data_IF_969414075742
#
_entry.id   IF_969414075742
#
_cell.length_a   1.000
_cell.length_b   1.000
_cell.length_c   1.000
_cell.angle_alpha   90.00
_cell.angle_beta   90.00
_cell.angle_gamma   90.00
#
_symmetry.space_group_name_H-M   'P 1'
#
loop_
_entity.id
_entity.type
_entity.pdbx_description
1 polymer ?
#
# COMPACT_ATOMS: atom_id res chain seq x y z
N UNK A 1 8.39 -0.69 22.78
CA UNK A 1 8.41 -0.91 21.30
C UNK A 1 8.13 -1.13 20.71
N UNK A 2 7.82 -0.75 19.37
CA UNK A 2 7.30 -1.62 18.06
C UNK A 2 8.43 -2.45 17.29
N UNK A 3 8.94 -3.52 18.36
CA UNK A 3 10.17 -3.78 17.57
C UNK A 3 9.36 -4.93 16.28
N UNK A 4 8.64 -5.87 16.71
CA UNK A 4 8.26 -6.93 16.00
C UNK A 4 7.65 -6.42 15.08
N UNK A 5 6.57 -5.31 14.81
CA UNK A 5 5.66 -5.06 14.05
C UNK A 5 6.33 -4.10 13.16
N UNK A 6 8.12 -3.99 13.26
CA UNK A 6 8.83 -3.06 12.24
C UNK A 6 9.77 -4.25 11.44
N UNK A 7 9.51 -5.48 12.07
CA UNK A 7 10.55 -6.81 11.05
C UNK A 7 9.52 -6.56 10.23
N UNK A 8 8.09 -7.19 10.18
CA UNK A 8 7.10 -7.13 9.36
C UNK A 8 7.17 -6.14 8.55
N UNK A 9 7.25 -4.82 9.04
CA UNK A 9 7.31 -3.90 7.59
C UNK A 9 8.28 -3.80 7.25
N UNK A 10 9.79 -4.16 7.34
CA UNK A 10 10.66 -4.54 6.50
C UNK A 10 11.17 -5.65 5.79
N UNK A 11 9.93 -6.71 6.24
CA UNK A 11 9.60 -7.55 5.17
C UNK A 11 8.82 -7.26 4.05
N UNK A 12 7.54 -6.22 4.46
CA UNK A 12 6.98 -5.35 3.42
C UNK A 12 7.66 -4.89 2.13
N UNK A 13 8.91 -4.28 2.51
CA UNK A 13 9.80 -3.49 1.99
C UNK A 13 10.51 -4.86 0.68
N UNK A 14 11.15 -5.88 1.56
CA UNK A 14 11.01 -6.53 0.99
C UNK A 14 10.08 -7.49 -0.38
N UNK A 15 9.20 -7.24 -0.15
CA UNK A 15 7.77 -8.21 -0.77
C UNK A 15 7.43 -6.97 -1.91
N UNK A 16 7.80 -5.80 -1.74
CA UNK A 16 7.68 -4.80 -2.65
C UNK A 16 8.94 -4.94 -3.82
N UNK A 17 10.45 -5.49 -3.24
CA UNK A 17 10.77 -5.32 -4.60
C UNK A 17 10.79 -7.02 -5.08
N UNK A 18 10.17 -7.99 -4.31
CA UNK A 18 9.74 -9.29 -5.42
C UNK A 18 9.29 -8.68 -6.24
N UNK A 19 7.90 -8.05 -6.16
CA UNK A 19 6.82 -7.60 -6.79
C UNK A 19 7.24 -6.85 -8.26
N UNK A 20 8.40 -6.23 -7.95
CA UNK A 20 8.72 -5.31 -9.24
C UNK A 20 9.94 -6.25 -9.97
N UNK A 21 10.33 -7.07 -9.56
CA UNK A 21 10.85 -8.15 -10.14
C UNK A 21 10.43 -8.86 -11.41
N UNK A 22 9.49 -10.17 -10.29
CA UNK A 22 8.12 -10.63 -10.55
C UNK A 22 8.06 -10.70 -11.87
N UNK A 23 8.33 -11.07 -13.66
CA UNK A 23 7.10 -11.61 -14.24
C UNK A 23 6.08 -12.30 -14.81
N UNK A 24 6.80 -13.62 -13.94
CA UNK A 24 5.17 -14.29 -14.18
C UNK A 24 4.24 -13.78 -13.08
N UNK A 25 2.96 -13.85 -14.31
CA UNK A 25 1.72 -13.25 -13.42
C UNK A 25 1.19 -14.11 -12.28
N UNK A 26 1.28 -15.43 -12.58
CA UNK A 26 0.82 -16.69 -11.08
C UNK A 26 1.31 -16.21 -10.01
N UNK A 27 2.90 -16.23 -10.12
CA UNK A 27 4.02 -16.06 -8.76
C UNK A 27 3.66 -14.21 -8.55
N UNK A 28 3.19 -13.23 -9.34
CA UNK A 28 3.19 -12.20 -9.00
C UNK A 28 2.15 -12.25 -7.78
N UNK A 29 0.61 -12.78 -8.73
CA UNK A 29 -0.59 -12.63 -7.58
C UNK A 29 -0.28 -13.43 -6.60
N UNK A 30 0.53 -14.54 -6.12
CA UNK A 30 1.23 -15.17 -4.92
C UNK A 30 1.78 -14.25 -4.70
N UNK A 31 2.35 -13.61 -4.50
CA UNK A 31 3.10 -12.75 -3.94
C UNK A 31 2.45 -11.46 -3.55
N UNK A 32 1.62 -11.06 -4.32
CA UNK A 32 0.45 -9.51 -3.60
C UNK A 32 0.17 -10.67 -2.81
N UNK A 33 -0.80 -11.72 -2.93
CA UNK A 33 -1.25 -12.19 -2.01
C UNK A 33 -0.67 -11.96 -0.38
N UNK A 34 0.72 -12.47 -0.59
CA UNK A 34 1.61 -12.32 0.81
C UNK A 34 1.64 -10.86 0.92
N UNK A 35 2.22 -9.95 0.35
CA UNK A 35 2.69 -8.45 0.74
C UNK A 35 1.39 -8.14 1.28
N UNK A 36 0.53 -8.29 0.92
CA UNK A 36 -0.71 -7.37 1.11
C UNK A 36 -1.45 -7.87 3.09
N UNK A 37 -1.54 -9.38 2.96
CA UNK A 37 -1.04 -9.95 4.44
C UNK A 37 -0.13 -9.62 4.88
N UNK A 38 1.22 -9.08 4.51
CA UNK A 38 2.37 -8.85 5.73
C UNK A 38 1.98 -6.98 5.98
N UNK A 39 1.53 -6.39 5.07
CA UNK A 39 0.65 -4.61 5.19
C UNK A 39 -0.53 -5.43 6.35
N UNK A 40 -1.21 -6.11 6.58
CA UNK A 40 -2.06 -6.04 7.63
C UNK A 40 -1.55 -6.83 8.75
N UNK A 41 -0.60 -7.47 8.74
CA UNK A 41 0.14 -8.17 9.78
C UNK A 41 0.62 -7.60 10.85
N UNK A 42 1.45 -6.22 10.28
CA UNK A 42 2.35 -4.90 10.71
C UNK A 42 1.39 -4.16 12.25
N UNK A 43 -0.41 -4.38 11.87
CA UNK A 43 -1.12 -3.74 12.76
C UNK A 43 -1.64 -5.04 14.08
N UNK A 44 -1.84 -6.37 13.10
CA UNK A 44 -1.41 -7.81 14.02
C UNK A 44 -0.51 -7.35 15.33
N UNK A 45 0.61 -7.38 14.40
CA UNK A 45 1.70 -8.03 15.36
C UNK A 45 1.89 -6.66 16.68
N UNK A 46 1.95 -5.42 16.17
CA UNK A 46 1.50 -3.81 16.99
C UNK A 46 0.91 -4.76 18.57
N UNK A 47 -0.18 -4.77 17.93
CA UNK A 47 -1.32 -5.02 19.63
C UNK A 47 -1.22 -6.45 20.15
N UNK A 48 -1.13 -7.87 18.93
CA UNK A 48 -0.72 -8.78 19.63
C UNK A 48 0.21 -9.30 20.26
N UNK A 49 1.55 -8.46 19.62
CA UNK A 49 2.82 -9.13 20.26
C UNK A 49 3.52 -8.25 20.89
N UNK A 50 3.54 -7.23 20.13
CA UNK A 50 4.54 -6.26 20.41
C UNK A 50 3.94 -5.56 22.16
N UNK A 51 2.46 -5.27 22.02
CA UNK A 51 1.31 -4.15 22.91
C UNK A 51 1.73 -5.76 24.56
N UNK A 52 1.34 -6.87 23.99
CA UNK A 52 1.17 -8.16 25.02
C UNK A 52 1.34 -7.77 26.47
N UNK A 53 2.33 -7.34 26.56
CA UNK A 53 3.11 -7.34 28.13
C UNK A 53 3.02 -5.59 28.32
N UNK A 54 2.98 -4.57 27.80
CA UNK A 54 3.71 -3.20 27.50
C UNK A 54 1.73 -2.50 27.42
N UNK A 55 1.36 -2.49 29.16
CA UNK A 55 -0.07 -1.93 28.87
C UNK A 55 -0.13 -0.09 28.37
N UNK A 56 1.07 0.25 28.36
CA UNK A 56 1.24 1.58 28.45
C UNK A 56 1.02 1.88 26.58
N UNK A 57 1.82 0.91 25.59
CA UNK A 57 1.83 0.64 24.19
C UNK A 57 0.61 0.04 23.98
N UNK A 58 0.00 -0.80 24.92
CA UNK A 58 -1.30 -1.09 24.14
C UNK A 58 -2.40 -0.11 24.26
N UNK A 59 -2.73 0.97 25.45
CA UNK A 59 -3.30 1.88 25.32
C UNK A 59 -3.31 2.85 24.19
N UNK A 60 -1.77 3.05 24.21
CA UNK A 60 -1.59 3.94 22.78
C UNK A 60 -1.83 3.57 21.57
N UNK A 61 -1.54 2.41 21.17
CA UNK A 61 -1.72 1.26 19.99
C UNK A 61 -3.67 1.13 19.47
N UNK A 62 -4.40 0.87 20.73
CA UNK A 62 -5.55 0.82 20.65
C UNK A 62 -6.23 2.39 20.38
N UNK A 63 -5.88 3.15 20.67
CA UNK A 63 -6.28 4.46 20.79
C UNK A 63 -5.94 5.18 19.18
N UNK A 64 -4.68 5.22 18.70
CA UNK A 64 -4.35 5.02 17.66
C UNK A 64 -5.11 4.31 16.25
N UNK A 65 -5.47 2.99 17.01
CA UNK A 65 -6.09 1.94 15.87
C UNK A 65 -7.68 2.51 15.58
N UNK A 66 -8.21 2.93 16.58
CA UNK A 66 -9.50 3.51 16.79
C UNK A 66 -9.56 4.58 15.89
N UNK A 67 -8.82 5.53 16.06
CA UNK A 67 -8.16 6.98 14.88
C UNK A 67 -8.59 6.44 13.63
N UNK A 68 -7.59 5.40 13.08
CA UNK A 68 -7.63 5.11 11.85
C UNK A 68 -8.47 4.28 11.15
N UNK A 69 -9.82 4.08 12.03
CA UNK A 69 -11.19 3.68 11.47
C UNK A 69 -12.03 4.70 11.01
N UNK A 70 -11.69 6.18 11.59
CA UNK A 70 -12.71 6.99 11.69
C UNK A 70 -12.35 7.41 10.12
N UNK A 71 -13.74 7.78 9.62
CA UNK A 71 -13.69 8.79 8.14
C UNK A 71 -12.72 10.10 8.15
N UNK A 72 -11.45 9.87 8.46
CA UNK A 72 -10.31 10.76 8.06
C UNK A 72 -9.80 10.30 7.09
N UNK A 73 -9.05 11.57 5.85
CA UNK A 73 -8.34 11.06 4.58
C UNK A 73 -7.19 10.74 5.19
N UNK A 74 -6.59 11.55 6.24
CA UNK A 74 -5.17 10.75 6.43
C UNK A 74 -5.27 9.11 6.76
N UNK A 75 -6.37 8.54 6.81
CA UNK A 75 -6.10 7.15 7.19
C UNK A 75 -7.05 6.41 6.50
N UNK A 76 -7.01 6.84 5.14
CA UNK A 76 -7.79 6.22 3.62
C UNK A 76 -7.53 5.01 3.71
N UNK A 77 -5.78 4.68 3.30
CA UNK A 77 -5.12 3.95 2.87
C UNK A 77 -5.26 2.99 4.06
N UNK A 78 -5.67 2.93 5.26
CA UNK A 78 -5.82 1.43 6.18
C UNK A 78 -7.17 1.45 5.49
N UNK A 79 -7.89 1.95 5.81
CA UNK A 79 -9.43 1.64 5.30
C UNK A 79 -9.86 1.10 4.07
N UNK A 80 -9.16 1.65 2.88
CA UNK A 80 -9.77 1.31 2.29
C UNK A 80 -8.71 0.74 0.85
N UNK A 81 -7.64 0.19 1.33
CA UNK A 81 -6.73 -0.43 0.77
C UNK A 81 -6.16 -1.54 1.46
N UNK A 82 -5.33 -1.44 2.86
CA UNK A 82 -4.76 -2.24 3.79
C UNK A 82 -5.62 -3.08 4.21
N UNK A 83 -7.20 -2.75 4.62
CA UNK A 83 -8.22 -3.38 5.39
C UNK A 83 -8.63 -4.24 4.07
N UNK A 84 -9.28 -3.70 3.06
CA UNK A 84 -10.34 -3.69 2.06
C UNK A 84 -9.73 -4.68 1.55
N UNK A 85 -8.40 -4.84 0.64
CA UNK A 85 -7.60 -5.29 -0.21
C UNK A 85 -7.28 -7.04 0.60
N UNK A 86 -7.04 -6.53 1.67
CA UNK A 86 -6.57 -7.71 2.29
C UNK A 86 -8.10 -8.75 2.53
N UNK A 87 -9.41 -8.12 3.05
CA UNK A 87 -10.67 -8.88 2.74
C UNK A 87 -10.74 -9.58 1.65
N UNK A 88 -10.73 -8.99 0.62
CA UNK A 88 -11.02 -9.32 -0.83
C UNK A 88 -10.14 -10.22 -0.99
N UNK A 89 -8.92 -10.71 -0.45
CA UNK A 89 -8.24 -11.44 -0.85
C UNK A 89 -8.13 -13.01 -0.37
N UNK A 90 -8.25 -12.54 1.54
CA UNK A 90 -8.34 -13.73 1.92
C UNK A 90 -9.58 -14.34 2.24
N UNK A 91 -11.02 -13.57 1.59
CA UNK A 91 -12.06 -13.88 2.07
C UNK A 91 -12.48 -14.42 0.77
N UNK A 92 -12.45 -13.78 0.00
CA UNK A 92 -13.04 -13.81 -1.53
C UNK A 92 -12.22 -14.53 -2.69
N UNK A 93 -10.78 -14.58 -2.41
CA UNK A 93 -10.08 -14.69 -3.44
C UNK A 93 -9.79 -13.64 -4.84
N UNK A 94 -10.47 -12.61 -4.60
CA UNK A 94 -10.54 -11.47 -5.65
C UNK A 94 -9.38 -10.45 -5.03
N UNK A 95 -8.78 -9.93 -6.11
CA UNK A 95 -7.87 -9.09 -6.41
C UNK A 95 -8.07 -7.64 -6.72
N UNK A 96 -7.96 -6.81 -6.16
CA UNK A 96 -8.43 -5.29 -6.74
C UNK A 96 -7.52 -4.66 -7.48
N UNK A 97 -6.81 -5.59 -8.40
CA UNK A 97 -5.98 -5.28 -9.69
C UNK A 97 -6.40 -5.56 -11.02
N UNK A 98 -5.79 -5.22 -11.98
CA UNK A 98 -6.81 -5.53 -13.58
C UNK A 98 -6.13 -7.11 -13.62
N UNK A 99 -7.29 -7.87 -14.00
CA UNK A 99 -6.64 -9.24 -14.06
C UNK A 99 -6.37 -9.19 -15.64
N UNK A 100 -6.24 -8.12 -16.43
CA UNK A 100 -5.36 -8.98 -17.64
C UNK A 100 -4.37 -8.90 -17.87
N UNK A 101 -3.92 -9.62 -18.89
CA UNK A 101 -2.34 -9.24 -19.62
C UNK A 101 -2.03 -8.84 -19.67
N UNK A 102 -2.49 -7.86 -21.02
CA UNK A 102 -1.92 -6.56 -21.47
C UNK A 102 -3.30 -5.17 -20.56
N UNK A 103 -2.42 -4.04 -20.22
CA UNK A 103 -3.53 -3.31 -20.53
C UNK A 103 -3.15 -1.60 -21.16
N UNK A 104 -4.50 -1.18 -21.50
CA UNK A 104 -4.28 -0.14 -22.87
C UNK A 104 -4.20 0.86 -22.52
N UNK A 105 -3.03 1.80 -22.19
CA UNK A 105 -2.90 3.11 -21.62
C UNK A 105 -3.10 4.24 -23.28
N UNK A 106 -3.81 5.16 -22.90
CA UNK A 106 -3.56 6.31 -24.09
C UNK A 106 -2.72 7.09 -23.88
N UNK A 107 -1.54 7.01 -24.82
CA UNK A 107 -0.79 7.73 -25.31
C UNK A 107 -0.72 9.10 -25.92
N UNK A 108 -1.13 10.30 -25.24
CA UNK A 108 -1.54 11.57 -26.24
C UNK A 108 0.25 12.55 -26.16
N UNK A 109 0.71 12.23 -27.49
CA UNK A 109 1.84 12.56 -27.72
C UNK A 109 1.20 14.68 -28.35
N UNK A 110 2.16 15.40 -27.98
CA UNK A 110 2.07 16.83 -28.26
C UNK A 110 3.01 17.15 -29.37
N UNK A 111 2.98 17.48 -30.66
CA UNK A 111 3.87 17.74 -31.36
C UNK A 111 4.17 19.44 -31.84
N UNK A 112 5.12 19.90 -31.16
CA UNK A 112 5.51 21.37 -31.51
C UNK A 112 5.86 21.57 -32.88
N UNK A 113 5.22 22.21 -34.25
CA UNK A 113 5.72 22.60 -35.46
C UNK A 113 7.22 23.51 -34.92
N UNK A 114 8.30 23.43 -35.63
CA UNK A 114 9.27 23.67 -35.56
C UNK A 114 9.32 25.23 -36.10
N UNK A 115 7.89 25.60 -36.77
CA UNK A 115 7.89 27.17 -36.97
C UNK A 115 7.10 27.89 -36.23
N UNK A 116 6.42 27.05 -35.25
CA UNK A 116 5.58 28.12 -34.16
C UNK A 116 4.41 28.30 -34.30
N UNK A 117 3.77 26.70 -34.50
CA UNK A 117 2.35 26.63 -35.05
C UNK A 117 1.73 26.04 -33.66
N UNK A 118 0.40 26.26 -33.75
CA UNK A 118 -0.24 25.67 -32.51
C UNK A 118 -0.04 24.25 -32.30
N UNK A 119 -0.20 23.49 -30.93
CA UNK A 119 0.62 21.87 -30.95
C UNK A 119 -0.77 21.21 -31.42
N UNK A 120 0.12 20.05 -31.99
CA UNK A 120 -1.14 19.04 -32.65
C UNK A 120 -0.94 17.83 -31.19
N UNK A 121 -1.95 16.87 -31.02
CA UNK A 121 -2.16 16.32 -30.42
C UNK A 121 -2.68 14.76 -31.21
N UNK A 122 -1.57 13.64 -31.04
CA UNK A 122 -1.91 12.26 -31.51
C UNK A 122 -1.82 11.57 -30.45
N UNK A 123 -3.68 11.02 -30.51
CA UNK A 123 -3.81 10.23 -29.20
C UNK A 123 -3.42 8.74 -29.97
N UNK A 124 -2.79 7.87 -29.14
CA UNK A 124 -2.91 6.30 -29.65
C UNK A 124 -2.87 5.19 -28.49
N UNK A 125 -3.45 4.03 -28.72
CA UNK A 125 -3.47 2.94 -27.64
C UNK A 125 -1.99 2.35 -27.83
N UNK A 126 -1.60 2.23 -26.83
CA UNK A 126 -0.38 1.31 -26.37
C UNK A 126 -0.63 0.37 -25.49
N UNK A 127 -0.12 -0.69 -25.99
CA UNK A 127 -0.42 -2.29 -24.46
C UNK A 127 0.73 -1.84 -23.95
N UNK A 128 0.25 -1.72 -22.76
CA UNK A 128 1.74 -1.80 -22.10
C UNK A 128 2.26 -3.08 -21.46
N UNK A 129 3.52 -4.08 -21.42
CA UNK A 129 3.85 -5.43 -20.91
C UNK A 129 3.10 -5.28 -19.79
N UNK A 130 2.28 -6.35 -19.21
CA UNK A 130 1.58 -6.98 -18.17
C UNK A 130 2.59 -6.57 -16.88
N UNK A 131 3.78 -6.42 -16.98
CA UNK A 131 3.92 -6.06 -15.21
C UNK A 131 4.78 -4.81 -15.32
N UNK A 132 5.00 -4.07 -16.68
CA UNK A 132 5.26 -2.46 -16.24
C UNK A 132 3.84 -1.90 -15.35
N UNK A 133 2.75 -2.17 -15.67
CA UNK A 133 1.85 -1.34 -15.02
C UNK A 133 0.22 -2.13 -14.60
N UNK A 134 0.04 -1.94 -13.65
CA UNK A 134 -1.05 -2.96 -12.87
C UNK A 134 -2.18 -1.93 -11.97
N UNK A 135 -2.76 -1.24 -12.82
CA UNK A 135 -3.11 -0.66 -12.08
C UNK A 135 -4.34 -1.01 -11.42
N UNK A 136 -4.51 -0.50 -9.96
CA UNK A 136 -6.03 -0.81 -8.61
C UNK A 136 -7.20 -0.58 -9.57
N UNK A 137 -8.28 -1.00 -9.88
CA UNK A 137 -9.90 -1.09 -10.09
C UNK A 137 -10.98 -0.34 -9.60
N UNK A 138 -10.45 -0.03 -8.56
CA UNK A 138 -11.40 0.43 -7.21
C UNK A 138 -11.02 1.11 -6.20
N UNK A 139 -11.78 1.88 -5.58
CA UNK A 139 -11.64 3.10 -4.39
C UNK A 139 -10.41 4.47 -4.76
N UNK A 140 -10.08 4.97 -3.90
CA UNK A 140 -9.39 6.05 -3.82
C UNK A 140 -8.20 6.38 -5.06
N UNK A 141 -7.28 5.39 -5.30
CA UNK A 141 -6.45 4.77 -5.95
C UNK A 141 -6.69 3.81 -7.46
N UNK A 142 -7.85 4.21 -7.91
CA UNK A 142 -8.36 4.03 -9.54
C UNK A 142 -7.55 4.57 -10.25
N UNK A 143 -6.57 3.77 -11.15
CA UNK A 143 -5.40 3.61 -12.00
C UNK A 143 -4.25 4.01 -11.16
N UNK A 144 -3.96 3.59 -10.52
CA UNK A 144 -2.58 3.80 -9.98
C UNK A 144 -1.76 2.61 -9.65
N UNK A 145 -0.46 2.45 -10.45
CA UNK A 145 0.27 1.42 -9.84
C UNK A 145 0.24 0.33 -8.60
N UNK A 146 -0.46 -1.13 -8.55
CA UNK A 146 -0.36 -1.34 -7.02
C UNK A 146 0.72 -0.90 -6.64
N UNK A 147 1.92 -1.42 -7.03
CA UNK A 147 3.19 -1.28 -6.66
C UNK A 147 3.56 0.06 -5.43
N UNK A 148 3.00 1.19 -6.37
CA UNK A 148 2.92 2.52 -5.73
C UNK A 148 1.90 2.56 -4.66
N UNK A 149 0.62 2.27 -4.70
CA UNK A 149 -0.39 2.28 -3.72
C UNK A 149 0.43 0.87 -2.36
N UNK A 150 1.32 -0.03 -2.74
CA UNK A 150 1.43 -0.55 -1.73
C UNK A 150 3.04 0.13 -0.52
N UNK A 151 3.67 0.83 -2.08
CA UNK A 151 4.69 1.59 -0.89
C UNK A 151 3.67 3.02 -0.40
N UNK A 152 3.05 3.25 -0.54
CA UNK A 152 2.35 4.15 -0.05
C UNK A 152 1.99 3.62 1.72
N UNK A 153 1.53 2.40 1.67
CA UNK A 153 0.94 2.09 2.45
C UNK A 153 2.18 1.71 3.33
N UNK A 154 3.35 1.19 3.02
CA UNK A 154 4.44 0.65 3.82
C UNK A 154 4.99 2.37 5.30
N UNK A 155 4.73 3.58 3.95
CA UNK A 155 5.28 4.92 4.49
C UNK A 155 4.36 5.49 5.45
N UNK A 156 3.02 4.96 4.78
CA UNK A 156 1.82 5.19 5.92
C UNK A 156 2.14 4.48 7.61
N UNK A 157 2.41 3.01 7.24
CA UNK A 157 2.74 2.17 8.36
C UNK A 157 3.90 2.53 9.37
N UNK A 158 5.15 2.88 8.30
CA UNK A 158 6.11 3.85 9.50
C UNK A 158 5.95 4.92 9.85
N UNK A 159 5.64 5.89 9.37
CA UNK A 159 4.62 7.06 9.75
C UNK A 159 3.64 6.60 11.13
N UNK A 160 2.85 5.51 11.35
CA UNK A 160 2.11 5.16 12.23
C UNK A 160 3.40 4.77 13.68
N UNK A 161 3.99 3.82 13.14
CA UNK A 161 4.75 3.28 14.18
C UNK A 161 5.78 4.25 14.90
N UNK A 162 6.60 5.13 13.99
CA UNK A 162 7.07 6.38 14.33
C UNK A 162 6.14 7.49 15.94
N UNK A 163 5.35 7.71 15.52
CA UNK A 163 4.31 8.43 16.51
C UNK A 163 4.30 7.52 17.84
N UNK A 164 3.68 6.47 17.47
CA UNK A 164 3.47 4.87 18.68
C UNK A 164 4.90 5.31 19.55
N UNK A 165 5.51 5.01 18.50
CA UNK A 165 7.17 4.88 19.59
C UNK A 165 7.36 6.43 20.44
N UNK A 166 7.58 7.65 19.71
CA UNK A 166 7.27 8.79 19.97
C UNK A 166 6.44 8.67 21.48
N UNK A 167 4.98 9.23 21.12
CA UNK A 167 4.08 8.68 22.42
C UNK A 167 4.31 8.03 23.31
N UNK A 168 4.98 7.07 23.53
CA UNK A 168 5.21 6.11 24.26
C UNK A 168 6.33 6.33 25.09
N UNK A 169 7.46 7.04 24.09
CA UNK A 169 8.49 7.39 25.12
C UNK A 169 8.07 8.43 25.51
N UNK A 170 7.42 9.67 25.40
CA UNK A 170 6.88 10.77 25.56
C UNK A 170 6.42 10.31 27.14
N UNK A 171 5.44 9.44 27.43
CA UNK A 171 4.19 9.45 28.34
C UNK A 171 5.63 8.51 29.43
N UNK A 172 6.80 7.33 28.86
CA UNK A 172 7.59 7.22 30.02
C UNK A 172 8.88 8.19 30.39
N UNK A 173 8.62 9.36 29.80
CA UNK A 173 9.62 10.49 30.46
C UNK A 173 9.14 11.16 31.78
N UNK A 174 7.42 11.08 31.07
CA UNK A 174 6.32 12.40 32.27
C UNK A 174 6.24 11.11 33.81
N UNK A 175 6.38 10.17 33.69
CA UNK A 175 6.27 9.62 34.99
C UNK A 175 7.59 9.29 35.82
#
# INVERSE_FOLDING_TARGET
MTTTARQVLEDCAVALQLLEEEQDLQRWRILWAGAVSLLRAVGSVLKKVDARDDPLLTSVADKHHNEWKKEAAEHQIFREFIENERNNILKEYKFGIHPLEDVGVVIQLKFSPPGGGEPQYLGQIFNLDENIYRPMLDNAWEGDDAREVYQEAIDWWRKQLDLIDAEVRSARSSQ
#
